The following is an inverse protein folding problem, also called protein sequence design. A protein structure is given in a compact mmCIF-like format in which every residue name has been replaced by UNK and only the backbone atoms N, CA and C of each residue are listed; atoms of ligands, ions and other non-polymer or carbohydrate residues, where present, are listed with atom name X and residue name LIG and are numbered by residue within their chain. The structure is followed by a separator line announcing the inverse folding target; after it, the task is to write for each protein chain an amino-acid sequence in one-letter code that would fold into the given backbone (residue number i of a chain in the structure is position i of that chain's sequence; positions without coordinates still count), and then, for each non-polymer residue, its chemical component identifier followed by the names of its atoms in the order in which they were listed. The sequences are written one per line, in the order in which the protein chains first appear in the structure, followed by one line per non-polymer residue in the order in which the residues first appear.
data_IF_156123922720
#
_entry.id   IF_156123922720
#
_cell.length_a   1.000
_cell.length_b   1.000
_cell.length_c   1.000
_cell.angle_alpha   90.00
_cell.angle_beta   90.00
_cell.angle_gamma   90.00
#
_symmetry.space_group_name_H-M   'P 1'
#
loop_
_entity.id
_entity.type
_entity.pdbx_description
1 polymer ?
#
# COMPACT_ATOMS: atom_id res chain seq x y z
N UNK A 1 -6.99 4.93 -13.84
CA UNK A 1 -5.34 5.11 -13.15
C UNK A 1 -4.97 5.22 -12.14
N UNK A 2 -6.46 5.14 -11.09
CA UNK A 2 -6.14 4.34 -9.58
C UNK A 2 -6.04 3.46 -8.79
N UNK A 3 -6.55 2.57 -9.68
CA UNK A 3 -6.35 1.16 -9.19
C UNK A 3 -4.94 0.23 -9.69
N UNK A 4 -4.86 0.52 -10.60
CA UNK A 4 -3.04 0.15 -10.75
C UNK A 4 -1.81 0.68 -10.02
N UNK A 5 -2.36 1.83 -10.22
CA UNK A 5 -1.36 2.21 -8.62
C UNK A 5 -1.10 1.98 -7.32
N UNK A 6 -2.32 2.06 -6.47
CA UNK A 6 -2.94 1.15 -5.60
C UNK A 6 -2.57 0.26 -5.65
N UNK A 7 -2.50 -1.30 -6.74
CA UNK A 7 -2.04 -2.46 -6.40
C UNK A 7 -0.83 -2.32 -5.96
N UNK A 8 0.58 -1.60 -7.22
CA UNK A 8 1.29 -1.18 -7.44
C UNK A 8 2.17 -0.85 -5.99
N UNK A 9 1.65 0.09 -5.59
CA UNK A 9 1.77 0.56 -4.42
C UNK A 9 1.66 -0.51 -3.29
N UNK A 10 0.38 -1.01 -3.29
CA UNK A 10 -0.01 -2.15 -2.72
C UNK A 10 1.11 -3.49 -2.17
N UNK A 11 1.27 -3.88 -3.88
CA UNK A 11 2.49 -4.61 -3.67
C UNK A 11 3.78 -4.41 -3.61
N UNK A 12 4.70 -3.42 -3.95
CA UNK A 12 5.88 -2.53 -3.28
C UNK A 12 5.92 -2.72 -1.97
N UNK A 13 4.93 -1.89 -0.99
CA UNK A 13 4.83 -1.83 0.24
C UNK A 13 4.84 -3.43 1.24
N UNK A 14 4.35 -4.14 0.38
CA UNK A 14 4.03 -5.82 0.89
C UNK A 14 5.89 -6.33 0.54
N UNK A 15 6.51 -6.27 -0.41
CA UNK A 15 7.39 -6.63 -0.61
C UNK A 15 8.74 -6.13 0.20
N UNK A 16 8.36 -4.90 0.49
CA UNK A 16 9.34 -4.13 1.39
C UNK A 16 8.77 -4.33 2.88
N UNK A 17 7.68 -4.61 3.57
CA UNK A 17 7.49 -4.59 4.83
C UNK A 17 7.65 -6.17 5.23
N UNK A 18 7.63 -7.17 4.34
CA UNK A 18 7.69 -8.43 4.37
C UNK A 18 9.43 -8.75 4.79
N UNK A 19 10.40 -7.99 3.92
CA UNK A 19 12.07 -7.83 4.37
C UNK A 19 11.67 -7.53 5.51
N UNK A 20 11.71 -6.30 5.52
CA UNK A 20 12.31 -5.49 7.21
C UNK A 20 11.20 -6.47 8.11
N UNK A 21 10.85 -6.36 8.26
CA UNK A 21 9.79 -6.91 9.27
C UNK A 21 10.14 -8.70 10.11
N UNK A 22 10.12 -9.62 8.79
CA UNK A 22 11.12 -10.74 9.15
C UNK A 22 12.63 -10.77 9.10
N UNK A 23 12.73 -9.74 8.62
CA UNK A 23 14.79 -9.78 8.95
C UNK A 23 14.54 -9.17 10.44
N UNK A 24 13.84 -8.26 11.10
CA UNK A 24 13.54 -7.52 12.21
C UNK A 24 13.60 -8.90 13.15
N UNK A 25 12.19 -9.80 12.86
CA UNK A 25 12.25 -11.08 13.72
C UNK A 25 13.46 -12.26 13.83
N UNK A 26 13.87 -12.23 12.92
CA UNK A 26 14.55 -13.60 12.63
C UNK A 26 16.28 -12.99 13.10
N UNK A 27 16.37 -11.84 12.90
CA UNK A 27 18.21 -11.42 13.42
C UNK A 27 17.76 -11.08 14.93
N UNK A 28 16.39 -10.92 15.60
CA UNK A 28 16.60 -10.65 16.78
C UNK A 28 16.45 -11.67 17.95
N UNK A 29 15.82 -12.68 17.33
CA UNK A 29 15.62 -13.91 17.24
C UNK A 29 17.65 -14.72 17.78
N UNK A 30 18.04 -14.63 16.25
CA UNK A 30 19.64 -14.92 16.36
C UNK A 30 20.02 -14.12 17.29
N UNK A 31 19.68 -12.82 17.72
CA UNK A 31 20.41 -12.50 18.74
C UNK A 31 20.78 -12.70 20.03
N UNK A 32 19.12 -13.66 20.53
CA UNK A 32 18.67 -14.50 21.47
C UNK A 32 19.73 -15.65 21.71
N UNK A 33 19.34 -16.60 20.93
CA UNK A 33 20.27 -18.05 20.42
C UNK A 33 20.47 -18.54 19.43
N UNK A 34 21.70 -19.55 19.24
CA UNK A 34 22.00 -20.18 17.74
C UNK A 34 21.32 -21.17 17.38
N UNK A 35 19.98 -21.32 18.35
CA UNK A 35 19.06 -22.89 17.97
C UNK A 35 18.30 -22.47 16.61
N UNK A 36 18.88 -22.99 15.44
CA UNK A 36 18.29 -22.81 14.04
C UNK A 36 16.27 -23.18 14.32
N UNK A 37 16.19 -24.28 15.15
CA UNK A 37 14.68 -23.84 15.20
C UNK A 37 13.72 -23.06 15.43
N UNK A 38 14.45 -22.39 16.90
CA UNK A 38 13.92 -21.40 17.31
C UNK A 38 13.53 -20.62 16.73
N UNK A 39 14.92 -20.25 15.70
CA UNK A 39 14.90 -18.89 14.48
C UNK A 39 13.63 -19.44 13.28
N UNK A 40 14.02 -20.76 12.99
CA UNK A 40 12.53 -20.79 12.12
C UNK A 40 11.81 -20.58 12.58
N UNK A 41 10.94 -21.12 13.75
CA UNK A 41 9.97 -21.17 14.25
C UNK A 41 9.03 -19.40 14.36
N UNK A 42 10.05 -18.55 14.81
CA UNK A 42 10.02 -17.15 14.95
C UNK A 42 9.49 -16.66 13.59
N UNK A 43 10.75 -17.03 12.71
CA UNK A 43 10.99 -16.53 11.25
C UNK A 43 9.24 -16.67 10.56
N UNK A 44 8.91 -18.22 10.52
CA UNK A 44 7.90 -18.76 9.78
C UNK A 44 6.21 -18.26 10.49
N UNK A 45 6.49 -18.17 12.10
CA UNK A 45 5.21 -17.40 12.73
C UNK A 45 5.38 -16.02 12.17
N UNK A 46 6.27 -14.98 12.24
CA UNK A 46 6.21 -13.63 11.94
C UNK A 46 5.80 -13.30 10.33
N UNK A 47 6.06 -14.45 9.49
CA UNK A 47 6.22 -14.53 8.19
C UNK A 47 4.64 -14.71 7.79
N UNK A 48 4.02 -15.65 8.69
CA UNK A 48 2.60 -16.06 8.16
C UNK A 48 1.67 -15.22 8.93
N UNK A 49 2.07 -14.47 10.01
CA UNK A 49 1.18 -12.90 11.03
C UNK A 49 1.02 -11.83 10.29
N UNK A 50 2.17 -11.63 9.83
CA UNK A 50 2.66 -10.44 9.02
C UNK A 50 2.17 -10.31 7.97
N UNK A 51 2.20 -11.34 7.12
CA UNK A 51 1.65 -11.47 5.63
C UNK A 51 0.05 -11.33 5.94
N UNK A 52 -0.74 -12.07 6.67
CA UNK A 52 -1.86 -11.99 6.78
C UNK A 52 -2.69 -10.52 7.51
N UNK A 53 -1.47 -10.41 8.03
CA UNK A 53 -1.96 -8.87 8.99
C UNK A 53 -2.50 -7.87 7.92
N UNK A 54 -1.49 -7.40 6.75
CA UNK A 54 -1.11 -6.90 5.95
C UNK A 54 -2.18 -7.17 4.80
N UNK A 55 -2.51 -8.11 4.63
CA UNK A 55 -3.24 -8.42 3.59
C UNK A 55 -4.72 -8.25 4.03
N UNK A 56 -5.45 -8.31 5.31
CA UNK A 56 -6.51 -8.22 5.73
C UNK A 56 -6.75 -6.70 6.10
N UNK A 57 -5.48 -5.88 6.53
CA UNK A 57 -5.02 -4.03 6.78
C UNK A 57 -5.38 -3.62 5.03
N UNK A 58 -4.80 -3.94 4.20
CA UNK A 58 -5.02 -4.09 2.88
C UNK A 58 -6.71 -4.00 2.36
N UNK A 59 -7.43 -5.11 2.77
CA UNK A 59 -8.57 -6.03 2.24
C UNK A 59 -9.28 -4.82 3.32
N UNK A 60 -9.59 -4.68 4.05
CA UNK A 60 -10.39 -3.86 5.22
C UNK A 60 -10.21 -1.86 4.58
N UNK A 61 -9.21 -1.62 4.05
CA UNK A 61 -8.74 -0.40 4.20
C UNK A 61 -9.33 0.46 2.76
N UNK A 62 -9.33 -1.24 1.82
CA UNK A 62 -10.09 -1.20 0.36
C UNK A 62 -11.12 -1.20 0.32
N UNK A 63 -11.82 -1.91 1.33
CA UNK A 63 -13.24 -2.37 1.43
C UNK A 63 -13.73 -1.13 2.18
N UNK A 64 -13.60 -0.29 3.07
CA UNK A 64 -13.76 0.49 3.17
C UNK A 64 -13.85 2.04 2.44
N UNK A 65 -13.03 1.85 1.52
CA UNK A 65 -12.71 3.27 0.71
C UNK A 65 -14.13 2.75 -0.59
N UNK A 66 -13.96 1.67 -0.89
CA UNK A 66 -14.96 0.91 -2.30
C UNK A 66 -16.49 1.63 -1.49
N UNK A 67 -16.76 1.08 0.03
CA UNK A 67 -18.37 1.33 0.76
C UNK A 67 -18.40 2.68 0.76
N UNK A 68 -17.33 3.93 1.16
CA UNK A 68 -17.99 5.13 0.80
C UNK A 68 -18.15 5.70 -0.53
N UNK A 69 -17.03 5.55 -1.28
CA UNK A 69 -17.35 5.45 -2.63
C UNK A 69 -18.78 4.80 -3.36
N UNK A 70 -19.42 4.02 -2.78
CA UNK A 70 -20.71 3.50 -3.00
C UNK A 70 -21.99 4.52 -2.64
N UNK A 71 -21.44 4.76 -1.26
CA UNK A 71 -22.48 5.19 -0.33
C UNK A 71 -22.45 7.13 -0.86
N UNK A 72 -21.66 7.59 -0.98
CA UNK A 72 -21.60 8.85 -2.16
C UNK A 72 -22.38 9.05 -3.66
N UNK A 73 -21.96 7.84 -4.23
CA UNK A 73 -23.00 7.80 -5.41
C UNK A 73 -23.84 7.12 -4.99
N UNK A 74 -25.16 6.77 -4.24
CA UNK A 74 -26.09 6.56 -3.96
C UNK A 74 -26.64 7.77 -3.13
N UNK A 75 -25.84 8.37 -2.18
CA UNK A 75 -26.82 10.27 -2.07
C UNK A 75 -26.74 10.64 -3.53
N UNK A 76 -25.75 11.05 -4.34
CA UNK A 76 -26.02 11.59 -5.16
C UNK A 76 -26.98 11.31 -6.14
N UNK A 77 -27.19 9.95 -6.63
CA UNK A 77 -28.31 9.18 -7.08
C UNK A 77 -29.82 10.34 -6.27
N UNK A 78 -30.02 10.06 -5.36
CA UNK A 78 -30.90 10.51 -4.73
C UNK A 78 -31.03 12.32 -4.94
N UNK A 79 -29.97 12.67 -4.80
CA UNK A 79 -30.01 14.50 -5.30
C UNK A 79 -30.30 14.54 -6.42
N UNK A 80 -30.09 14.13 -7.49
CA UNK A 80 -30.63 13.85 -9.02
C UNK A 80 -31.83 14.19 -9.09
N UNK A 81 -33.05 12.80 -8.06
CA UNK A 81 -33.90 12.47 -8.19
C UNK A 81 -34.91 13.47 -7.64
N UNK A 82 -34.51 14.10 -6.61
CA UNK A 82 -35.35 14.74 -5.42
C UNK A 82 -34.74 16.24 -6.27
N UNK A 83 -33.61 16.79 -6.71
CA UNK A 83 -33.92 18.38 -7.34
C UNK A 83 -32.86 18.21 -8.02
N UNK A 84 -33.63 17.81 -9.53
CA UNK A 84 -32.22 17.64 -10.97
C UNK A 84 -32.38 19.29 -11.29
N UNK A 85 -32.62 20.28 -11.06
CA UNK A 85 -32.53 21.90 -11.47
C UNK A 85 -31.40 22.16 -10.24
N UNK A 86 -31.96 22.07 -9.14
CA UNK A 86 -30.81 22.50 -8.11
C UNK A 86 -29.26 21.97 -8.67
N UNK A 87 -29.31 20.62 -8.79
CA UNK A 87 -27.99 20.20 -9.37
C UNK A 87 -27.47 20.11 -10.70
N UNK A 88 -28.10 20.85 -11.66
CA UNK A 88 -27.85 21.71 -12.65
C UNK A 88 -27.41 23.05 -12.35
N UNK A 89 -27.64 23.21 -11.28
CA UNK A 89 -26.79 24.82 -10.87
C UNK A 89 -25.68 24.51 -10.29
N UNK A 90 -25.76 23.55 -9.59
CA UNK A 90 -24.06 23.39 -8.89
C UNK A 90 -23.18 22.78 -9.44
N UNK A 91 -23.26 22.14 -10.64
CA UNK A 91 -22.77 21.39 -11.83
C UNK A 91 -22.14 22.63 -12.40
N UNK A 92 -22.62 23.45 -12.90
CA UNK A 92 -22.64 25.21 -13.53
C UNK A 92 -21.61 25.83 -12.71
N UNK A 93 -22.08 25.77 -10.85
CA UNK A 93 -20.86 26.45 -9.79
C UNK A 93 -20.06 25.76 -10.04
N UNK A 94 -19.74 24.99 -9.97
CA UNK A 94 -17.99 23.82 -10.37
C UNK A 94 -17.23 24.06 -11.58
N UNK A 95 -18.08 23.95 -12.75
CA UNK A 95 -17.52 25.04 -13.66
C UNK A 95 -17.00 26.17 -13.90
N UNK A 96 -18.07 26.93 -12.91
CA UNK A 96 -17.08 28.31 -12.67
C UNK A 96 -16.05 28.12 -11.87
N UNK A 97 -16.13 27.38 -11.06
CA UNK A 97 -14.80 27.56 -9.77
C UNK A 97 -13.36 27.17 -10.90
N UNK A 98 -13.58 25.89 -11.59
CA UNK A 98 -12.89 25.56 -12.77
C UNK A 98 -12.63 26.52 -13.57
N UNK A 99 -13.14 27.83 -13.75
CA UNK A 99 -12.66 28.47 -14.88
C UNK A 99 -13.29 29.37 -15.98
N UNK A 100 -14.59 28.54 -15.90
CA UNK A 100 -15.42 28.54 -17.31
C UNK A 100 -16.25 30.44 -16.99
N UNK A 101 -16.72 30.80 -18.24
CA UNK A 101 -17.58 32.04 -17.79
C UNK A 101 -19.06 31.02 -17.34
N UNK A 102 -19.66 32.03 -16.79
CA UNK A 102 -21.24 31.72 -16.18
C UNK A 102 -22.43 30.85 -17.48
N UNK A 103 -22.00 31.70 -18.36
CA UNK A 103 -22.84 31.21 -19.95
C UNK A 103 -22.63 29.78 -20.57
N UNK A 104 -21.22 30.00 -20.37
CA UNK A 104 -20.47 28.58 -20.82
C UNK A 104 -20.77 27.30 -19.96
N UNK A 105 -19.79 27.41 -18.31
CA UNK A 105 -20.57 26.62 -17.69
C UNK A 105 -21.96 26.45 -17.72
N UNK A 106 -22.96 26.96 -17.72
CA UNK A 106 -23.82 26.41 -18.17
C UNK A 106 -24.57 25.80 -18.81
N UNK A 107 -24.05 26.04 -20.65
CA UNK A 107 -24.16 25.04 -21.09
C UNK A 107 -23.55 23.71 -20.92
N UNK A 108 -22.54 23.76 -20.82
CA UNK A 108 -21.19 22.13 -20.60
C UNK A 108 -22.48 21.27 -19.64
N UNK A 109 -22.84 22.27 -17.98
CA UNK A 109 -23.86 21.26 -17.38
C UNK A 109 -24.50 20.89 -17.71
N UNK A 110 -25.64 21.44 -18.88
CA UNK A 110 -26.35 21.21 -19.47
C UNK A 110 -26.58 20.16 -20.50
N UNK A 111 -25.89 20.49 -21.11
CA UNK A 111 -24.95 18.85 -22.14
C UNK A 111 -24.85 17.86 -21.63
N UNK A 112 -23.75 18.04 -20.26
CA UNK A 112 -23.52 16.18 -19.56
C UNK A 112 -24.23 16.17 -19.06
N UNK A 113 -25.54 16.68 -18.47
CA UNK A 113 -26.44 16.06 -17.63
C UNK A 113 -27.60 15.53 -18.73
N UNK A 114 -27.58 16.33 -19.50
CA UNK A 114 -28.47 15.37 -20.53
C UNK A 114 -27.86 14.04 -21.01
N UNK A 115 -26.77 13.43 -21.23
CA UNK A 115 -25.86 12.87 -21.78
C UNK A 115 -25.95 11.78 -20.50
N UNK A 116 -25.35 12.20 -19.50
CA UNK A 116 -25.61 11.29 -17.99
C UNK A 116 -25.09 11.97 -16.95
N UNK A 117 -26.16 12.15 -15.87
CA UNK A 117 -26.17 13.27 -15.31
C UNK A 117 -25.22 12.96 -13.44
N UNK A 118 -25.56 11.68 -13.90
CA UNK A 118 -24.89 10.77 -12.58
C UNK A 118 -23.54 10.64 -12.13
N UNK A 119 -23.07 10.76 -13.98
CA UNK A 119 -21.73 10.24 -14.40
C UNK A 119 -20.91 11.80 -14.28
N UNK A 120 -21.96 12.69 -14.81
CA UNK A 120 -20.77 13.85 -14.81
C UNK A 120 -21.08 14.66 -13.43
N UNK A 121 -21.87 14.59 -12.28
CA UNK A 121 -21.83 15.15 -10.90
C UNK A 121 -20.69 13.87 -10.01
N UNK A 122 -20.76 12.85 -10.65
CA UNK A 122 -19.32 11.59 -10.21
C UNK A 122 -18.35 12.45 -10.43
N UNK A 123 -18.27 12.58 -12.20
CA UNK A 123 -16.58 13.23 -12.41
C UNK A 123 -16.44 14.29 -11.56
N UNK A 124 -16.59 15.45 -11.94
CA UNK A 124 -16.93 16.65 -11.63
C UNK A 124 -16.49 17.36 -10.09
N UNK A 125 -17.97 16.69 -9.16
CA UNK A 125 -17.44 16.93 -7.94
C UNK A 125 -17.17 15.87 -7.01
N UNK A 126 -17.32 14.88 -7.47
CA UNK A 126 -16.61 13.78 -6.30
C UNK A 126 -14.94 12.97 -6.75
N UNK A 127 -15.25 13.32 -7.95
CA UNK A 127 -13.61 12.81 -8.82
C UNK A 127 -13.56 11.25 -8.92
N UNK A 128 -14.42 10.67 -9.14
CA UNK A 128 -15.12 9.33 -9.08
C UNK A 128 -15.78 9.05 -10.58
N UNK A 129 -14.94 8.06 -11.10
CA UNK A 129 -15.44 7.57 -12.50
C UNK A 129 -16.43 5.80 -11.98
N UNK A 130 -17.52 5.82 -12.38
CA UNK A 130 -18.51 5.03 -12.41
C UNK A 130 -18.50 3.61 -12.49
N UNK A 131 -17.98 3.09 -12.08
CA UNK A 131 -17.70 1.13 -12.36
C UNK A 131 -16.22 1.29 -12.39
N UNK A 132 -15.13 2.30 -11.97
CA UNK A 132 -14.16 1.76 -11.55
C UNK A 132 -13.77 1.70 -9.78
N UNK A 133 -14.03 1.09 -9.34
CA UNK A 133 -14.35 0.63 -7.83
C UNK A 133 -13.15 0.05 -7.63
N UNK A 134 -11.91 0.73 -6.34
CA UNK A 134 -11.38 -0.05 -5.90
C UNK A 134 -11.63 -1.81 -5.50
N UNK A 135 -10.62 -2.55 -5.87
CA UNK A 135 -10.65 -4.05 -5.82
C UNK A 135 -10.34 -4.39 -4.49
N UNK A 136 -10.59 -4.60 -3.72
CA UNK A 136 -10.32 -5.02 -1.79
C UNK A 136 -9.47 -6.75 -2.13
N UNK A 137 -9.93 -7.70 -2.63
CA UNK A 137 -9.24 -8.92 -3.02
C UNK A 137 -7.99 -8.79 -3.63
N UNK A 138 -8.30 -7.93 -5.01
CA UNK A 138 -7.08 -7.64 -5.62
C UNK A 138 -6.01 -7.26 -4.67
N UNK A 139 -5.84 -6.15 -3.89
CA UNK A 139 -4.90 -5.47 -3.01
C UNK A 139 -4.30 -6.35 -2.03
N UNK A 140 -5.35 -7.10 -1.60
CA UNK A 140 -5.81 -7.86 -0.19
C UNK A 140 -4.42 -9.19 -0.99
N UNK A 141 -4.45 -9.58 -1.96
CA UNK A 141 -3.60 -11.06 -2.26
C UNK A 141 -2.20 -10.25 -3.08
N UNK A 142 -2.20 -9.03 -3.64
CA UNK A 142 -1.25 -8.65 -4.04
C UNK A 142 -0.19 -8.36 -2.54
N UNK A 143 -1.06 -8.26 -1.88
CA UNK A 143 -0.02 -7.85 -0.43
C UNK A 143 0.45 -9.14 0.16
N UNK A 144 -0.47 -10.12 0.01
CA UNK A 144 -0.01 -11.06 0.69
C UNK A 144 1.05 -12.22 0.22
N UNK A 145 0.97 -12.03 -1.36
CA UNK A 145 1.66 -12.36 -1.80
C UNK A 145 3.09 -11.88 -2.13
N UNK A 146 3.25 -10.33 -2.03
CA UNK A 146 4.70 -9.72 -2.17
C UNK A 146 5.50 -9.66 -0.52
N UNK A 147 4.30 -9.46 0.26
CA UNK A 147 5.02 -10.00 1.60
C UNK A 147 5.71 -11.36 1.84
N UNK A 148 5.04 -12.10 1.44
CA UNK A 148 5.59 -13.69 1.81
C UNK A 148 6.74 -13.85 0.74
N UNK A 149 6.89 -13.05 -0.44
CA UNK A 149 8.22 -12.99 -1.15
C UNK A 149 8.96 -12.51 -0.71
N UNK A 150 8.76 -11.26 -0.26
CA UNK A 150 9.97 -10.52 0.70
C UNK A 150 10.71 -10.82 1.73
N UNK A 151 9.28 -11.79 2.61
CA UNK A 151 9.78 -12.51 3.76
C UNK A 151 10.56 -13.27 3.51
N UNK A 152 11.09 -14.34 2.04
CA UNK A 152 11.41 -15.38 2.08
C UNK A 152 13.07 -15.30 2.34
N UNK A 153 13.29 -14.36 1.48
CA UNK A 153 14.63 -14.21 1.71
C UNK A 153 15.61 -14.01 3.02
N UNK A 154 15.27 -13.23 4.03
CA UNK A 154 15.72 -12.90 5.07
C UNK A 154 15.72 -14.26 5.82
N UNK A 155 14.61 -14.83 6.22
CA UNK A 155 14.17 -16.08 6.28
C UNK A 155 15.55 -17.20 6.04
N UNK A 156 15.34 -17.20 4.26
CA UNK A 156 16.61 -18.20 4.06
C UNK A 156 17.96 -18.07 4.20
N UNK A 157 18.80 -16.55 4.24
CA UNK A 157 19.54 -16.51 4.89
C UNK A 157 20.20 -16.76 6.00
N UNK A 158 19.21 -16.80 6.84
CA UNK A 158 19.47 -16.43 8.43
C UNK A 158 19.43 -18.24 8.91
N UNK A 159 18.78 -18.92 7.65
CA UNK A 159 18.70 -20.16 8.44
C UNK A 159 19.73 -21.23 7.51
N UNK A 160 20.01 -20.92 6.46
CA UNK A 160 20.88 -21.60 5.37
C UNK A 160 22.13 -21.31 6.02
N UNK A 161 22.62 -20.34 6.47
CA UNK A 161 24.21 -19.89 6.50
C UNK A 161 25.09 -20.31 7.87
N UNK A 162 25.82 -20.65 8.31
CA UNK A 162 26.80 -20.94 9.50
C UNK A 162 26.23 -19.68 10.69
N UNK A 163 26.06 -20.42 11.96
CA UNK A 163 26.62 -19.19 13.03
C UNK A 163 27.12 -18.53 13.34
N UNK A 164 28.19 -18.35 12.60
CA UNK A 164 29.07 -17.14 12.79
C UNK A 164 29.25 -15.86 11.64
N UNK A 165 28.71 -16.59 10.32
CA UNK A 165 28.59 -15.61 9.63
C UNK A 165 26.84 -14.97 9.49
N UNK A 166 25.67 -15.81 9.87
CA UNK A 166 24.90 -15.91 9.39
C UNK A 166 24.23 -13.96 9.35
N UNK A 167 24.48 -13.23 10.59
CA UNK A 167 24.20 -12.08 10.83
C UNK A 167 24.51 -11.06 9.81
N UNK A 168 25.52 -11.06 10.17
CA UNK A 168 26.18 -9.94 9.10
C UNK A 168 25.60 -10.45 7.38
N UNK A 169 25.70 -11.40 7.29
CA UNK A 169 25.38 -11.61 5.61
C UNK A 169 24.23 -11.39 5.80
N UNK A 170 23.10 -11.84 6.49
CA UNK A 170 21.78 -11.48 6.21
C UNK A 170 21.41 -9.73 6.15
N UNK A 171 21.84 -9.15 7.12
CA UNK A 171 22.39 -7.95 7.45
C UNK A 171 22.14 -7.20 5.45
N UNK A 172 23.51 -7.87 5.29
CA UNK A 172 24.25 -7.37 3.82
C UNK A 172 22.99 -7.11 2.62
N UNK A 173 22.30 -8.73 2.82
CA UNK A 173 21.20 -9.13 1.79
C UNK A 173 19.97 -8.55 2.28
N UNK A 174 19.35 -8.22 3.06
CA UNK A 174 18.56 -7.54 3.31
C UNK A 174 18.66 -5.79 2.88
N UNK A 175 19.85 -5.42 2.98
CA UNK A 175 20.09 -3.90 2.52
C UNK A 175 20.08 -3.89 1.36
N UNK A 176 20.68 -4.87 0.55
CA UNK A 176 20.74 -4.87 -0.98
C UNK A 176 19.56 -5.21 -1.74
N UNK A 177 18.50 -5.85 -0.97
CA UNK A 177 17.30 -6.27 -1.49
C UNK A 177 15.90 -4.82 -1.20
N UNK A 178 16.70 -4.25 0.28
CA UNK A 178 15.38 -3.05 0.34
C UNK A 178 16.52 -1.68 -0.63
N UNK A 179 17.22 -1.70 -1.47
CA UNK A 179 17.90 -0.97 -2.06
C UNK A 179 17.07 -1.31 -2.99
N UNK A 180 17.03 -2.13 -4.04
CA UNK A 180 16.26 -2.74 -4.70
C UNK A 180 14.70 -2.85 -4.95
N UNK A 181 14.31 -2.96 -3.85
CA UNK A 181 12.95 -2.39 -3.76
C UNK A 181 12.29 -1.54 -3.87
N UNK A 182 13.47 -0.20 -2.98
CA UNK A 182 13.49 1.60 -2.72
C UNK A 182 13.25 1.95 -4.38
N UNK A 183 14.73 1.33 -5.42
CA UNK A 183 14.69 1.51 -6.53
C UNK A 183 13.83 1.39 -7.47
N UNK A 184 13.02 0.09 -7.21
CA UNK A 184 11.74 -0.19 -8.11
C UNK A 184 10.75 0.37 -7.94
N UNK A 185 10.19 0.39 -6.12
CA UNK A 185 9.30 1.25 -6.00
C UNK A 185 9.07 2.93 -6.34
N UNK A 186 10.31 3.49 -6.57
CA UNK A 186 10.42 5.04 -7.29
C UNK A 186 10.55 5.18 -8.93
N UNK A 187 11.21 3.67 -9.08
CA UNK A 187 10.63 3.68 -10.69
C UNK A 187 9.48 3.44 -11.12
N UNK A 188 8.92 3.09 -10.47
CA UNK A 188 6.91 2.58 -11.21
C UNK A 188 6.16 3.58 -10.86
N UNK A 189 6.73 4.36 -9.51
CA UNK A 189 6.08 5.66 -8.83
C UNK A 189 6.51 7.17 -9.20
N UNK A 190 6.92 7.03 -10.28
CA UNK A 190 7.80 7.96 -10.93
C UNK A 190 8.55 9.21 -10.02
N UNK A 191 9.12 8.89 -9.04
CA UNK A 191 9.99 9.31 -7.38
C UNK A 191 11.05 9.59 -7.74
N UNK A 192 11.72 10.76 -6.81
CA UNK A 192 13.02 10.69 -7.00
C UNK A 192 14.01 9.25 -5.86
N UNK A 193 14.44 8.66 -6.85
CA UNK A 193 15.24 6.95 -6.67
C UNK A 193 16.05 6.87 -5.69
N UNK A 194 16.60 7.93 -5.16
CA UNK A 194 18.08 8.17 -4.43
C UNK A 194 17.05 8.26 -2.46
N UNK A 195 15.86 8.97 -2.74
CA UNK A 195 15.51 9.51 -1.49
C UNK A 195 14.66 7.85 -0.96
N UNK A 196 13.93 7.37 -2.00
CA UNK A 196 13.16 6.23 -1.76
C UNK A 196 14.17 5.02 -1.09
N UNK A 197 15.44 4.85 -1.90
CA UNK A 197 16.55 4.16 -1.61
C UNK A 197 16.99 4.32 -0.13
N UNK A 198 17.63 5.55 0.20
CA UNK A 198 18.32 6.10 1.66
C UNK A 198 17.06 5.58 2.51
N UNK A 199 15.59 6.24 2.38
CA UNK A 199 14.65 5.44 3.24
C UNK A 199 14.58 4.20 3.28
N UNK A 200 14.18 3.63 2.46
CA UNK A 200 14.42 1.74 2.78
C UNK A 200 15.66 1.01 3.81
N UNK A 201 16.56 1.45 2.94
CA UNK A 201 17.96 1.26 3.69
C UNK A 201 18.11 1.19 5.13
N UNK A 202 17.57 2.81 5.68
CA UNK A 202 18.02 3.47 6.96
C UNK A 202 16.65 2.82 7.96
N UNK A 203 15.41 2.82 7.51
CA UNK A 203 14.44 1.80 7.98
C UNK A 203 14.69 0.45 8.49
N UNK A 204 15.51 -0.50 7.45
CA UNK A 204 15.68 -1.40 7.75
C UNK A 204 16.69 -2.03 8.76
N UNK A 205 17.74 -1.16 8.10
CA UNK A 205 18.87 -1.11 9.84
C UNK A 205 18.84 -0.88 10.36
N UNK A 206 18.20 0.35 10.94
CA UNK A 206 17.80 0.72 12.36
C UNK A 206 16.70 -0.79 13.13
N UNK A 207 15.70 -1.17 11.99
CA UNK A 207 15.08 -2.02 12.42
C UNK A 207 16.25 -3.39 12.73
N UNK A 208 16.80 -4.12 11.87
CA UNK A 208 17.45 -4.75 12.26
C UNK A 208 18.89 -4.77 13.25
N UNK A 209 18.95 -3.05 13.71
CA UNK A 209 20.01 -2.93 14.84
C UNK A 209 19.24 -3.05 15.94
N UNK A 210 18.66 -2.35 15.79
CA UNK A 210 17.26 -2.34 17.48
C UNK A 210 16.79 -3.61 17.67
N UNK A 211 16.19 -4.60 17.19
CA UNK A 211 15.97 -5.76 17.04
C UNK A 211 17.10 -6.66 17.62
N UNK A 212 18.21 -6.84 16.85
CA UNK A 212 19.21 -7.73 17.19
C UNK A 212 19.91 -6.87 18.56
N UNK A 213 19.82 -5.67 18.68
CA UNK A 213 20.21 -5.81 20.44
C UNK A 213 19.14 -5.88 21.27
N UNK A 214 17.61 -5.80 21.05
CA UNK A 214 16.85 -6.70 22.46
C UNK A 214 16.77 -7.47 22.16
N UNK A 215 17.21 -8.59 21.03
CA UNK A 215 17.18 -9.94 21.17
C UNK A 215 18.82 -10.62 22.16
N UNK A 216 20.00 -9.65 22.00
CA UNK A 216 20.84 -10.02 22.76
C UNK A 216 20.71 -9.30 24.41
N UNK A 217 19.81 -8.06 24.60
CA UNK A 217 19.57 -8.40 25.98
C UNK A 217 18.63 -8.87 26.33
N UNK A 218 17.71 -9.63 26.08
CA UNK A 218 16.59 -10.41 26.58
C UNK A 218 17.14 -11.81 26.77
N UNK A 219 18.15 -12.29 25.82
CA UNK A 219 18.45 -13.73 25.87
C UNK A 219 19.98 -13.73 26.48
N UNK A 220 19.99 -13.07 27.38
CA UNK A 220 21.14 -13.01 28.65
C UNK A 220 20.46 -13.71 30.40
#
# INVERSE_FOLDING_TARGET
MSQKLNILRAGVLGANDGIVSVAGIVIGVAGATTNVGTIFIAGVAGLVAGALSMAGGEYVSVSTQKDTEEAVIDKEKLELANDYDGELEELADIYIEKGLSADLAKQVATQLMEKDALAAHSEAELGLQLNDFANPWQAALSSLISFSLGAILPLLTILLLPPGIRIGFTFVVVLIALALTGYVSAYLGEAPKRNAVLRNMVVGMLTMLVTYGVGTLVGV
#
